data_IF_787098618296
#
_entry.id   IF_787098618296
#
_cell.length_a   1.000
_cell.length_b   1.000
_cell.length_c   1.000
_cell.angle_alpha   90.00
_cell.angle_beta   90.00
_cell.angle_gamma   90.00
#
_symmetry.space_group_name_H-M   'P 1'
#
loop_
_entity.id
_entity.type
_entity.pdbx_description
1 polymer ?
#
# COMPACT_ATOMS: atom_id res chain seq x y z
N UNK A 1 -22.51 -24.43 -25.75
CA UNK A 1 -21.56 -23.53 -25.29
C UNK A 1 -21.42 -24.17 -23.93
N UNK A 2 -20.17 -23.98 -23.93
CA UNK A 2 -19.65 -25.12 -22.50
C UNK A 2 -19.04 -23.92 -21.63
N UNK A 3 -20.11 -24.04 -21.02
CA UNK A 3 -19.40 -22.68 -19.73
C UNK A 3 -18.52 -23.48 -19.39
N UNK A 4 -17.16 -23.23 -19.04
CA UNK A 4 -15.97 -23.73 -18.16
C UNK A 4 -16.24 -22.75 -16.91
N UNK A 5 -16.96 -23.65 -15.90
CA UNK A 5 -16.82 -23.66 -14.67
C UNK A 5 -15.36 -23.79 -13.95
N UNK A 6 -14.78 -22.47 -14.44
CA UNK A 6 -13.68 -22.23 -13.37
C UNK A 6 -14.12 -23.06 -12.12
N UNK A 7 -13.61 -23.58 -11.38
CA UNK A 7 -13.33 -23.82 -10.24
C UNK A 7 -12.48 -23.55 -9.31
N UNK A 8 -13.05 -21.93 -8.96
CA UNK A 8 -12.68 -20.94 -8.35
C UNK A 8 -12.32 -21.70 -6.78
N UNK A 9 -11.15 -21.88 -6.25
CA UNK A 9 -10.91 -22.23 -4.55
C UNK A 9 -10.67 -20.76 -4.06
N UNK A 10 -11.51 -20.79 -2.87
CA UNK A 10 -10.45 -20.13 -1.94
C UNK A 10 -9.25 -20.17 -1.81
N UNK A 11 -8.32 -18.92 -1.87
CA UNK A 11 -6.56 -19.23 -1.35
C UNK A 11 -6.38 -19.30 0.07
N UNK A 12 -7.19 -18.88 0.62
CA UNK A 12 -6.65 -19.37 2.24
C UNK A 12 -7.68 -21.23 2.55
N UNK A 13 -8.47 -20.97 2.21
CA UNK A 13 -9.36 -22.44 2.82
C UNK A 13 -9.32 -23.25 1.84
N UNK A 14 -9.52 -23.30 0.32
CA UNK A 14 -9.76 -24.18 -0.62
C UNK A 14 -11.06 -24.36 -0.87
N UNK A 15 -12.45 -23.37 -0.06
CA UNK A 15 -13.81 -23.83 -0.30
C UNK A 15 -14.07 -23.49 -1.93
N UNK A 16 -14.97 -23.93 -2.66
CA UNK A 16 -15.36 -23.79 -3.88
C UNK A 16 -16.07 -22.17 -3.64
N UNK A 17 -15.62 -21.11 -4.73
CA UNK A 17 -16.20 -20.10 -4.42
C UNK A 17 -16.39 -19.29 -6.32
N UNK A 18 -17.56 -18.83 -6.12
CA UNK A 18 -18.07 -18.21 -7.38
C UNK A 18 -17.31 -16.85 -7.73
N UNK A 19 -17.57 -16.73 -9.13
CA UNK A 19 -16.72 -15.52 -9.76
C UNK A 19 -17.03 -14.32 -9.17
N UNK A 20 -16.72 -13.41 -8.35
CA UNK A 20 -16.80 -12.05 -7.82
C UNK A 20 -17.20 -12.16 -6.17
N UNK A 21 -17.19 -12.93 -6.17
CA UNK A 21 -17.57 -13.44 -4.26
C UNK A 21 -16.26 -12.24 -3.54
N UNK A 22 -16.58 -11.39 -3.23
CA UNK A 22 -15.60 -10.40 -2.43
C UNK A 22 -14.96 -11.57 -0.73
N UNK A 23 -16.21 -12.41 -0.48
CA UNK A 23 -15.64 -13.35 0.98
C UNK A 23 -15.98 -14.91 0.49
N UNK A 24 -15.08 -15.56 1.09
CA UNK A 24 -15.67 -16.58 1.07
C UNK A 24 -16.66 -17.21 2.20
N UNK A 25 -17.38 -18.50 2.40
CA UNK A 25 -18.32 -18.59 3.16
C UNK A 25 -17.64 -19.14 4.36
N UNK A 26 -16.44 -19.10 4.51
CA UNK A 26 -15.53 -20.12 5.88
C UNK A 26 -15.06 -18.05 6.60
N UNK A 27 -15.79 -17.01 5.90
CA UNK A 27 -15.17 -15.80 6.49
C UNK A 27 -13.94 -15.22 5.84
N UNK A 28 -13.36 -15.58 5.03
CA UNK A 28 -12.17 -15.19 4.34
C UNK A 28 -12.23 -14.26 3.39
N UNK A 29 -11.42 -13.28 3.35
CA UNK A 29 -11.39 -12.29 2.15
C UNK A 29 -11.18 -13.13 1.29
N UNK A 30 -11.40 -12.59 -0.22
CA UNK A 30 -10.97 -13.25 -1.66
C UNK A 30 -10.12 -11.96 -2.04
N UNK A 31 -10.84 -10.79 -2.08
CA UNK A 31 -10.52 -9.81 -2.40
C UNK A 31 -9.60 -8.99 -1.43
N UNK A 32 -8.21 -8.62 -0.96
CA UNK A 32 -7.69 -7.97 0.04
C UNK A 32 -7.67 -6.51 -0.44
N UNK A 33 -8.42 -6.15 0.41
CA UNK A 33 -8.67 -4.38 0.43
C UNK A 33 -7.85 -3.19 1.05
N UNK A 34 -7.19 -4.09 2.26
CA UNK A 34 -6.45 -3.27 3.36
C UNK A 34 -5.59 -4.12 3.87
N UNK A 35 -4.55 -3.83 3.76
CA UNK A 35 -2.86 -4.27 4.39
C UNK A 35 -3.04 -4.85 5.48
N UNK A 36 -3.84 -4.55 6.81
CA UNK A 36 -4.56 -4.83 8.17
C UNK A 36 -4.61 -6.46 7.77
N UNK A 37 -5.45 -6.83 6.85
CA UNK A 37 -6.10 -8.03 6.03
C UNK A 37 -4.98 -9.03 5.66
N UNK A 38 -3.53 -8.73 5.59
CA UNK A 38 -2.72 -9.35 5.03
C UNK A 38 -1.43 -9.21 6.03
N UNK A 39 -1.52 -8.26 7.12
CA UNK A 39 -0.40 -8.13 8.11
C UNK A 39 0.00 -9.36 8.72
N UNK A 40 -0.71 -10.33 9.78
CA UNK A 40 -1.06 -11.19 10.08
C UNK A 40 -0.86 -12.84 9.55
N UNK A 41 -1.26 -12.62 7.90
CA UNK A 41 -0.25 -13.39 6.88
C UNK A 41 0.70 -14.26 6.77
N UNK A 42 0.96 -15.72 7.44
CA UNK A 42 2.29 -16.08 6.38
C UNK A 42 2.51 -16.00 5.37
N UNK A 43 3.95 -15.37 4.78
CA UNK A 43 4.52 -15.51 3.59
C UNK A 43 3.68 -16.69 2.54
N UNK A 44 3.94 -17.84 2.65
CA UNK A 44 3.38 -18.74 2.09
C UNK A 44 1.90 -18.66 1.91
N UNK A 45 0.81 -17.95 2.58
CA UNK A 45 -0.16 -17.83 2.60
C UNK A 45 -0.55 -16.88 1.15
N UNK A 46 0.22 -15.83 1.83
CA UNK A 46 0.09 -14.78 0.52
C UNK A 46 0.49 -14.91 -0.65
N UNK A 47 1.87 -15.81 -1.13
CA UNK A 47 1.87 -16.44 -2.16
C UNK A 47 0.88 -16.97 -2.39
N UNK A 48 0.02 -17.52 -2.00
CA UNK A 48 -0.97 -18.32 -2.47
C UNK A 48 -2.20 -16.86 -3.14
N UNK A 49 -2.37 -16.03 -2.16
CA UNK A 49 -3.55 -15.16 -2.99
C UNK A 49 -3.11 -14.69 -4.69
N UNK A 50 -1.10 -14.21 -4.20
CA UNK A 50 -0.47 -13.91 -5.42
C UNK A 50 -0.88 -14.65 -6.62
N UNK A 51 -0.81 -15.79 -6.62
CA UNK A 51 -1.41 -16.95 -7.80
C UNK A 51 -2.75 -16.84 -7.82
N UNK A 52 -3.25 -16.68 -7.07
CA UNK A 52 -4.77 -16.63 -7.34
C UNK A 52 -5.55 -15.52 -8.21
N UNK A 53 -4.22 -14.20 -7.93
CA UNK A 53 -4.61 -12.99 -8.36
C UNK A 53 -4.15 -12.82 -9.54
N UNK A 54 -3.04 -13.82 -10.03
CA UNK A 54 -2.10 -13.63 -11.43
C UNK A 54 -2.97 -14.25 -12.22
N UNK A 55 -3.97 -15.44 -11.59
CA UNK A 55 -4.77 -16.15 -12.91
C UNK A 55 -5.97 -15.32 -13.41
N UNK A 56 -6.49 -14.77 -12.23
CA UNK A 56 -7.81 -13.66 -12.36
C UNK A 56 -7.28 -12.51 -13.56
N UNK A 57 -5.82 -12.09 -13.35
CA UNK A 57 -5.45 -10.75 -14.34
C UNK A 57 -5.05 -11.35 -15.78
N UNK A 58 -4.86 -12.54 -15.58
CA UNK A 58 -4.69 -13.36 -16.73
C UNK A 58 -6.04 -12.96 -17.88
N UNK A 59 -7.41 -12.93 -17.31
CA UNK A 59 -8.45 -12.62 -17.98
C UNK A 59 -8.84 -11.12 -18.22
N UNK A 60 -8.55 -10.07 -16.74
CA UNK A 60 -8.62 -8.89 -16.90
C UNK A 60 -7.91 -8.01 -16.21
N UNK A 61 -6.64 -7.77 -17.33
CA UNK A 61 -5.13 -7.29 -16.72
C UNK A 61 -5.10 -5.98 -16.55
N UNK A 62 -6.26 -5.14 -16.75
CA UNK A 62 -6.75 -4.10 -16.00
C UNK A 62 -7.55 -4.02 -14.80
N UNK A 63 -8.11 -4.79 -14.39
CA UNK A 63 -8.78 -5.10 -13.13
C UNK A 63 -8.51 -4.10 -12.03
N UNK A 64 -8.94 -2.89 -11.41
CA UNK A 64 -8.26 -2.23 -10.67
C UNK A 64 -8.27 -2.67 -9.15
N UNK A 65 -9.23 -3.21 -8.55
CA UNK A 65 -10.02 -3.96 -7.17
C UNK A 65 -8.42 -5.12 -7.30
N UNK A 66 -8.42 -5.85 -8.42
CA UNK A 66 -7.14 -7.28 -8.21
C UNK A 66 -5.79 -6.57 -8.38
N UNK A 67 -5.51 -5.36 -8.87
CA UNK A 67 -4.46 -5.23 -9.03
C UNK A 67 -4.01 -4.23 -7.73
N UNK A 68 -4.90 -3.99 -6.87
CA UNK A 68 -4.79 -3.00 -5.44
C UNK A 68 -4.32 -4.24 -5.00
N UNK A 69 -5.36 -5.41 -4.73
CA UNK A 69 -5.05 -6.66 -3.86
C UNK A 69 -3.85 -7.49 -3.82
N UNK A 70 -3.29 -7.37 -5.36
CA UNK A 70 -1.98 -8.19 -5.91
C UNK A 70 -0.88 -7.12 -4.71
N UNK A 71 -0.88 -6.13 -5.49
CA UNK A 71 -0.37 -4.81 -4.50
C UNK A 71 0.04 -4.90 -3.50
N UNK A 72 -0.66 -4.95 -2.53
CA UNK A 72 -0.94 -5.18 -1.22
C UNK A 72 -0.07 -6.30 -1.21
N UNK A 73 -0.44 -7.31 -1.58
CA UNK A 73 0.09 -8.60 -1.17
C UNK A 73 2.00 -8.72 -1.59
N UNK A 74 2.26 -8.17 -2.52
CA UNK A 74 3.77 -8.03 -3.12
C UNK A 74 4.41 -7.18 -1.90
N UNK A 75 3.49 -5.94 -1.42
CA UNK A 75 3.88 -4.84 -0.39
C UNK A 75 4.30 -5.76 0.72
N UNK A 76 3.39 -6.60 1.30
CA UNK A 76 3.45 -7.36 2.71
C UNK A 76 5.02 -8.57 2.64
N UNK A 77 4.82 -8.54 1.23
CA UNK A 77 6.47 -9.28 0.96
C UNK A 77 7.93 -8.68 0.05
N UNK A 78 7.42 -7.13 0.79
CA UNK A 78 8.91 -6.54 0.31
C UNK A 78 9.00 -6.36 -0.88
N UNK A 79 8.11 -6.70 -1.86
CA UNK A 79 8.67 -6.76 -3.14
C UNK A 79 8.18 -5.38 -3.95
N UNK A 80 8.62 -4.67 -3.72
CA UNK A 80 7.84 -2.74 -3.81
C UNK A 80 7.94 -2.53 -5.36
N UNK A 81 8.83 -3.22 -6.23
CA UNK A 81 9.11 -2.71 -7.34
C UNK A 81 7.56 -3.62 -8.76
N UNK A 82 7.16 -4.77 -8.03
CA UNK A 82 6.07 -5.28 -8.61
C UNK A 82 4.64 -4.91 -7.68
N UNK A 83 4.83 -4.54 -6.07
CA UNK A 83 4.04 -3.74 -5.71
C UNK A 83 3.07 -2.33 -6.62
N UNK A 84 4.68 -1.33 -6.61
CA UNK A 84 4.19 -0.18 -7.78
C UNK A 84 3.38 -0.72 -9.18
N UNK A 85 3.97 -1.09 -9.82
CA UNK A 85 3.05 -1.96 -11.11
C UNK A 85 2.13 -2.04 -10.89
N UNK A 86 1.69 -2.40 -9.77
CA UNK A 86 0.30 -3.27 -9.40
C UNK A 86 -0.66 -2.19 -9.18
N UNK A 87 0.23 -1.07 -8.13
CA UNK A 87 -0.87 0.09 -7.68
C UNK A 87 -1.05 1.16 -9.15
N UNK A 88 0.04 1.35 -9.70
CA UNK A 88 0.42 2.30 -11.10
C UNK A 88 -0.81 1.60 -11.50
N UNK A 89 -1.42 0.41 -12.47
CA UNK A 89 -2.47 -0.57 -12.85
C UNK A 89 -4.16 0.15 -12.40
N UNK A 90 -3.86 -0.17 -10.81
CA UNK A 90 -4.92 0.28 -10.25
C UNK A 90 -5.30 1.63 -9.83
N UNK A 91 -4.31 2.32 -9.96
CA UNK A 91 -4.68 4.50 -10.23
C UNK A 91 -5.14 4.40 -11.64
N UNK A 92 -4.88 3.85 -12.64
CA UNK A 92 -5.51 4.23 -13.68
C UNK A 92 -6.78 4.53 -13.58
N UNK A 93 -7.55 5.81 -14.22
CA UNK A 93 -8.81 6.29 -13.97
C UNK A 93 -9.57 5.98 -12.55
N UNK A 94 -8.64 5.79 -11.23
CA UNK A 94 -9.30 5.56 -10.18
C UNK A 94 -8.49 6.41 -9.39
N UNK A 95 -9.71 7.71 -9.11
CA UNK A 95 -8.79 9.06 -8.90
C UNK A 95 -9.33 9.18 -6.91
N UNK A 96 -10.30 8.18 -6.52
CA UNK A 96 -11.01 7.97 -5.46
C UNK A 96 -10.09 7.14 -4.34
N UNK A 97 -9.17 6.59 -4.28
CA UNK A 97 -8.65 5.65 -3.78
C UNK A 97 -7.27 5.96 -3.09
N UNK A 98 -7.48 7.30 -2.18
CA UNK A 98 -6.35 7.72 -0.89
C UNK A 98 -5.36 6.60 -1.03
N UNK A 99 -5.64 5.11 -0.49
CA UNK A 99 -4.65 4.21 0.35
C UNK A 99 -3.64 3.65 -0.61
N UNK A 100 -4.32 3.16 -2.31
CA UNK A 100 -3.05 3.34 -3.29
C UNK A 100 -2.06 3.97 -3.69
N UNK A 101 -2.66 5.69 -3.55
CA UNK A 101 -1.71 6.29 -3.43
C UNK A 101 -0.35 6.44 -2.88
N UNK A 102 -1.04 6.15 -1.40
CA UNK A 102 0.00 5.87 0.05
C UNK A 102 0.84 4.84 0.14
N UNK A 103 0.38 3.87 -0.86
CA UNK A 103 1.09 2.54 -0.83
C UNK A 103 2.24 2.53 -1.74
N UNK A 104 1.76 3.34 -3.08
CA UNK A 104 2.80 3.32 -4.00
C UNK A 104 3.70 4.53 -3.69
N UNK A 105 3.52 5.34 -2.59
CA UNK A 105 4.65 6.15 -2.45
C UNK A 105 5.65 5.43 -1.43
N UNK A 106 5.15 4.56 -0.40
CA UNK A 106 5.71 3.93 0.23
C UNK A 106 6.88 2.79 -0.50
N UNK A 107 5.96 2.36 -1.82
CA UNK A 107 6.87 1.94 -2.58
C UNK A 107 8.02 2.45 -3.33
N UNK A 108 7.84 3.28 -4.28
CA UNK A 108 8.70 4.38 -4.54
C UNK A 108 10.17 4.49 -3.28
N UNK A 109 9.55 4.17 -2.03
CA UNK A 109 10.91 4.43 -1.10
C UNK A 109 12.13 3.19 -1.29
N UNK A 110 11.52 1.69 -1.57
CA UNK A 110 11.78 0.69 -1.80
C UNK A 110 12.30 -0.06 -0.67
N UNK A 111 12.10 0.06 0.38
CA UNK A 111 12.53 -0.81 1.61
C UNK A 111 13.91 0.07 2.42
N UNK A 112 14.39 1.54 2.27
CA UNK A 112 15.39 2.18 2.15
C UNK A 112 15.02 3.45 2.87
N UNK A 113 15.55 3.71 3.80
CA UNK A 113 15.32 5.43 4.50
C UNK A 113 15.49 6.30 3.24
N UNK A 114 14.50 7.69 3.66
CA UNK A 114 14.19 8.50 2.59
C UNK A 114 15.44 8.97 2.25
N UNK A 115 16.09 8.95 3.49
CA UNK A 115 17.53 9.72 2.84
C UNK A 115 18.51 9.46 2.08
N UNK A 116 18.53 8.18 1.89
CA UNK A 116 18.93 6.94 0.76
C UNK A 116 18.68 7.58 -0.60
N UNK A 117 17.09 7.79 -0.62
CA UNK A 117 16.95 7.75 -1.92
C UNK A 117 16.97 8.92 -2.52
N UNK A 118 16.67 8.93 -4.31
CA UNK A 118 17.44 9.99 -4.98
C UNK A 118 16.04 10.83 -5.12
N UNK A 119 16.97 12.25 -5.38
CA UNK A 119 15.74 13.66 -5.22
C UNK A 119 14.29 13.44 -6.25
N UNK A 120 14.64 12.83 -7.11
CA UNK A 120 13.44 11.86 -8.15
C UNK A 120 12.58 11.22 -7.16
N UNK A 121 13.03 10.29 -6.54
CA UNK A 121 11.96 9.09 -5.57
C UNK A 121 11.22 10.23 -4.81
N UNK A 122 11.93 11.09 -4.26
CA UNK A 122 11.36 11.80 -2.86
C UNK A 122 10.37 12.88 -3.51
N UNK A 123 10.86 13.23 -4.28
CA UNK A 123 9.58 14.33 -4.78
C UNK A 123 8.69 13.18 -5.32
N UNK A 124 8.77 12.48 -6.01
CA UNK A 124 7.56 11.45 -6.05
C UNK A 124 6.64 10.70 -5.47
N UNK A 125 7.10 10.13 -4.29
CA UNK A 125 6.78 9.19 -2.83
C UNK A 125 6.28 10.74 -2.87
N UNK A 126 6.30 12.36 -2.51
CA UNK A 126 5.31 13.45 -1.91
C UNK A 126 4.22 13.88 -2.92
N UNK A 127 4.60 13.84 -4.05
CA UNK A 127 3.74 13.88 -4.79
C UNK A 127 2.43 12.87 -5.09
N UNK A 128 2.63 12.16 -4.77
CA UNK A 128 1.63 10.42 -4.09
C UNK A 128 1.31 10.52 -3.15
N UNK A 129 2.10 11.13 -1.87
CA UNK A 129 0.86 11.55 -0.61
C UNK A 129 0.04 13.13 -0.93
N UNK A 130 0.51 13.96 -1.10
CA UNK A 130 -0.17 14.82 -1.75
C UNK A 130 -1.66 14.43 -2.69
N UNK A 131 -1.26 13.50 -3.49
CA UNK A 131 -2.56 13.25 -4.26
C UNK A 131 -3.81 12.46 -3.39
N UNK A 132 -3.12 11.78 -2.47
CA UNK A 132 -3.42 10.59 -1.30
C UNK A 132 -4.39 11.89 -0.16
N UNK A 133 -3.85 12.63 -0.29
CA UNK A 133 -4.37 13.96 1.43
C UNK A 133 -5.32 14.54 0.03
N UNK A 134 -5.69 14.94 -0.76
CA UNK A 134 -6.45 15.55 -1.85
C UNK A 134 -8.04 14.59 -1.77
N UNK A 135 -7.72 13.21 -2.00
CA UNK A 135 -8.82 12.71 -1.69
C UNK A 135 -9.21 12.44 -0.37
N UNK A 136 -8.27 11.71 0.63
CA UNK A 136 -8.86 11.85 1.90
C UNK A 136 -7.78 12.62 2.83
N UNK A 137 -7.82 13.23 3.55
CA UNK A 137 -6.77 13.79 4.49
C UNK A 137 -7.01 13.07 6.01
N UNK A 138 -6.14 12.39 6.31
CA UNK A 138 -6.01 10.88 7.20
C UNK A 138 -4.65 11.26 7.37
N UNK A 139 -4.82 11.67 8.84
CA UNK A 139 -3.05 11.68 9.88
C UNK A 139 -1.88 11.23 9.57
N UNK A 140 -2.46 9.91 9.27
CA UNK A 140 -0.64 9.00 8.81
C UNK A 140 -0.19 9.42 7.31
N UNK A 141 -1.80 9.91 6.45
CA UNK A 141 -0.37 10.92 5.47
C UNK A 141 0.52 11.93 5.79
N UNK A 142 0.11 12.23 6.87
CA UNK A 142 0.78 13.72 7.58
C UNK A 142 2.02 13.79 8.13
N UNK A 143 1.61 12.25 8.79
CA UNK A 143 2.84 11.55 9.44
C UNK A 143 4.09 11.29 8.57
N UNK A 144 3.66 9.98 7.39
CA UNK A 144 4.19 9.87 6.46
C UNK A 144 5.41 10.96 5.50
N UNK A 145 4.60 12.33 5.00
CA UNK A 145 4.85 13.40 4.85
C UNK A 145 6.16 13.59 5.44
N UNK A 146 6.01 13.77 6.84
CA UNK A 146 6.90 14.68 7.72
C UNK A 146 7.91 13.44 8.47
N UNK A 147 7.49 12.16 8.14
CA UNK A 147 8.67 11.33 7.72
C UNK A 147 10.10 11.95 6.67
N UNK A 148 9.21 11.25 5.95
CA UNK A 148 10.06 12.29 5.09
C UNK A 148 10.76 13.45 5.08
N UNK A 149 10.13 14.39 5.10
CA UNK A 149 10.36 15.97 5.29
C UNK A 149 11.64 15.52 6.56
N UNK A 150 11.67 14.91 7.37
CA UNK A 150 12.67 15.09 8.42
C UNK A 150 14.03 14.24 8.09
N UNK A 151 13.85 13.18 7.15
CA UNK A 151 14.76 12.35 6.98
C UNK A 151 15.50 12.33 5.91
N UNK A 152 15.05 12.96 4.87
CA UNK A 152 16.10 13.67 3.49
C UNK A 152 16.09 14.79 3.66
N UNK A 153 15.02 16.11 4.39
CA UNK A 153 15.53 17.19 4.31
C UNK A 153 16.07 17.80 5.35
N UNK A 154 15.25 17.49 6.31
CA UNK A 154 16.35 18.10 7.78
C UNK A 154 17.28 17.59 8.16
N UNK A 155 17.70 16.61 7.73
CA UNK A 155 19.29 15.87 8.08
C UNK A 155 19.93 16.00 6.80
N UNK A 156 19.82 16.54 5.85
CA UNK A 156 20.51 17.63 4.43
C UNK A 156 20.56 19.08 5.00
N UNK A 157 19.75 19.63 5.78
CA UNK A 157 19.55 20.93 5.91
C UNK A 157 19.11 21.93 4.96
N UNK A 158 18.07 21.08 3.97
CA UNK A 158 17.37 21.13 3.63
C UNK A 158 16.16 22.07 3.97
N UNK A 159 15.53 23.44 3.55
CA UNK A 159 14.22 24.35 3.84
C UNK A 159 13.40 23.64 3.02
N UNK A 160 12.39 23.24 3.65
CA UNK A 160 10.61 23.01 3.13
C UNK A 160 9.70 23.86 3.96
N UNK A 161 8.88 24.13 3.23
CA UNK A 161 7.44 24.56 3.75
C UNK A 161 6.50 23.71 3.31
N UNK A 162 5.62 22.74 3.75
CA UNK A 162 5.45 22.90 5.15
C UNK A 162 6.89 22.09 5.80
N UNK A 163 7.45 22.30 6.78
CA UNK A 163 8.80 21.76 7.52
C UNK A 163 7.93 20.32 8.48
N UNK A 164 9.02 19.43 8.65
CA UNK A 164 8.65 18.38 9.04
C UNK A 164 7.72 18.41 10.75
N UNK A 165 8.06 19.23 11.23
CA UNK A 165 7.60 19.76 12.60
C UNK A 165 5.65 20.15 12.27
N UNK A 166 5.64 21.04 11.37
CA UNK A 166 4.34 21.46 10.98
C UNK A 166 3.66 20.06 10.09
N UNK A 167 3.59 19.45 9.56
CA UNK A 167 3.85 18.06 9.37
C UNK A 167 2.96 16.77 10.15
N UNK A 168 3.85 17.25 11.59
CA UNK A 168 3.68 16.13 12.54
C UNK A 168 2.43 16.84 13.03
N UNK A 169 2.63 18.35 13.47
CA UNK A 169 1.42 18.70 14.23
C UNK A 169 0.14 18.58 13.06
N UNK A 170 0.09 19.11 11.70
CA UNK A 170 -1.11 18.60 11.00
C UNK A 170 -1.26 16.81 11.20
N UNK A 171 0.07 15.94 11.53
CA UNK A 171 -0.78 14.26 11.86
C UNK A 171 -1.50 14.32 13.21
N UNK A 172 -1.42 15.16 14.23
CA UNK A 172 -1.58 14.93 15.13
C UNK A 172 -3.09 15.78 15.60
N UNK A 173 -3.24 16.72 14.85
CA UNK A 173 -4.69 17.55 14.75
C UNK A 173 -5.53 16.26 14.00
N UNK A 174 -5.41 16.03 13.00
CA UNK A 174 -6.32 14.77 12.27
C UNK A 174 -6.42 13.69 13.10
N UNK A 175 -5.63 13.58 13.94
CA UNK A 175 -4.84 11.84 14.44
C UNK A 175 -4.66 11.02 14.01
N UNK A 176 -3.40 10.54 14.23
CA UNK A 176 -2.94 8.90 13.41
C UNK A 176 -2.70 8.67 15.58
N UNK A 177 -3.40 7.13 14.80
CA UNK A 177 -3.35 6.16 16.11
C UNK A 177 -1.96 5.45 15.84
N UNK A 178 -1.28 4.85 17.42
CA UNK A 178 0.18 4.57 17.46
C UNK A 178 0.14 3.07 16.11
N UNK A 179 -0.96 2.16 15.97
CA UNK A 179 -0.99 1.23 14.85
C UNK A 179 -0.75 1.36 13.50
N UNK A 180 -1.30 2.95 13.39
CA UNK A 180 -0.98 2.97 11.77
C UNK A 180 0.21 3.74 12.08
N UNK A 181 0.92 3.95 12.65
CA UNK A 181 2.62 4.62 12.73
C UNK A 181 3.53 3.14 12.86
N UNK A 182 3.22 2.10 13.66
CA UNK A 182 3.70 0.91 13.37
C UNK A 182 3.87 -0.02 12.22
N UNK A 183 2.22 0.04 11.49
CA UNK A 183 1.95 -0.42 10.17
C UNK A 183 3.18 0.19 8.96
N UNK A 184 2.97 1.69 8.94
CA UNK A 184 3.89 2.33 8.17
C UNK A 184 5.37 1.84 7.93
N UNK A 185 5.80 1.19 9.69
CA UNK A 185 7.40 1.15 9.59
C UNK A 185 7.24 0.31 9.22
N UNK A 186 6.71 -1.09 9.37
CA UNK A 186 6.54 -2.57 8.84
C UNK A 186 6.76 -2.56 7.18
N UNK A 187 5.67 -1.96 7.04
CA UNK A 187 5.62 -1.77 5.50
C UNK A 187 6.53 -0.87 4.82
N UNK A 188 7.75 0.11 5.29
CA UNK A 188 8.98 0.97 4.73
C UNK A 188 9.59 -0.20 5.22
N UNK A 189 9.86 -0.95 5.94
CA UNK A 189 10.97 -2.14 6.63
C UNK A 189 12.32 -0.85 6.72
N UNK A 190 12.20 -0.20 7.60
CA UNK A 190 12.90 0.91 8.32
C UNK A 190 12.62 1.22 9.81
N UNK A 191 13.65 1.58 10.60
CA UNK A 191 13.60 1.43 12.15
C UNK A 191 13.10 3.34 12.51
N UNK A 192 11.76 3.49 13.13
CA UNK A 192 11.36 4.33 13.59
C UNK A 192 12.53 5.65 14.09
N UNK A 193 12.62 6.76 13.40
CA UNK A 193 13.31 7.82 14.35
C UNK A 193 12.91 8.25 15.53
N UNK A 194 14.14 8.48 16.48
CA UNK A 194 13.71 8.91 17.68
C UNK A 194 12.97 10.01 18.05
N UNK A 195 12.62 10.88 16.82
CA UNK A 195 12.25 12.42 16.97
C UNK A 195 11.13 12.62 16.66
N UNK A 196 10.68 11.16 16.13
CA UNK A 196 9.21 10.93 15.21
C UNK A 196 8.02 10.16 16.43
#
# INVERSE_FOLDING_TARGET
MAYNVMDLKCPNCGFPISVGQKECPAGHPINITSFNSVNSMPSPMVNRYINFYKKELGTDPENKEINKSIGICFLKLHLYAKALEAFDKAMIDNFDDSETYFYAAVCILGGKKAFLNPRSNIDKALEYIDAALMVEPRGIYYYFMAYIKYDYFSRKSYMTSPDYRECLSMAIDVGVPDVDIQMLYDVLNVSRPDCM
#
